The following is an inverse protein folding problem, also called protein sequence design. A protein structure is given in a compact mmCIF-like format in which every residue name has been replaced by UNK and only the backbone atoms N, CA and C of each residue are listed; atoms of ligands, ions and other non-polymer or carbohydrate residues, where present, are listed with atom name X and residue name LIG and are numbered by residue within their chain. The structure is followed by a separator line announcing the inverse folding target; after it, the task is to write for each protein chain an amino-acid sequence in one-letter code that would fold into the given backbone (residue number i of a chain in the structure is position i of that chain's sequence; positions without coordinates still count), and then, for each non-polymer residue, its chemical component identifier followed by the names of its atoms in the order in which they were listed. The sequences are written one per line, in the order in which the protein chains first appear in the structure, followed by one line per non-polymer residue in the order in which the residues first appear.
data_IF_903843708441
#
_entry.id   IF_903843708441
#
_cell.length_a   1.000
_cell.length_b   1.000
_cell.length_c   1.000
_cell.angle_alpha   90.00
_cell.angle_beta   90.00
_cell.angle_gamma   90.00
#
_symmetry.space_group_name_H-M   'P 1'
#
loop_
_entity.id
_entity.type
_entity.pdbx_description
1 polymer ?
2 non-polymer ?
3 non-polymer ?
4 water ?
#
# COMPACT_ATOMS: atom_id res chain seq x y z
N UNK A 1 9.75 -8.39 -6.11
CA UNK A 1 10.23 -7.60 -7.25
C UNK A 1 9.21 -6.56 -7.63
N UNK A 2 9.60 -5.69 -8.55
CA UNK A 2 8.72 -4.65 -9.02
C UNK A 2 7.59 -5.21 -9.82
N UNK A 3 7.83 -6.29 -10.57
CA UNK A 3 6.77 -6.94 -11.31
C UNK A 3 5.73 -7.52 -10.38
N UNK A 4 6.19 -8.22 -9.34
CA UNK A 4 5.19 -8.78 -8.35
C UNK A 4 4.37 -7.70 -7.65
N UNK A 5 5.00 -6.60 -7.36
CA UNK A 5 4.39 -5.46 -6.68
C UNK A 5 3.36 -4.83 -7.58
N UNK A 6 3.58 -4.91 -8.89
CA UNK A 6 2.58 -4.40 -9.83
C UNK A 6 1.26 -5.18 -9.71
N UNK A 7 1.37 -6.49 -9.55
CA UNK A 7 0.22 -7.33 -9.42
C UNK A 7 -0.47 -7.07 -8.05
N UNK A 8 0.32 -6.97 -6.99
CA UNK A 8 -0.28 -6.70 -5.66
C UNK A 8 -1.04 -5.35 -5.65
N UNK A 9 -0.40 -4.32 -6.17
CA UNK A 9 -0.99 -2.99 -6.27
C UNK A 9 -2.26 -2.95 -7.09
N UNK A 10 -2.22 -3.63 -8.23
CA UNK A 10 -3.36 -3.62 -9.12
C UNK A 10 -4.63 -4.20 -8.40
N UNK A 11 -4.47 -5.24 -7.56
CA UNK A 11 -5.59 -5.87 -6.86
C UNK A 11 -6.02 -5.02 -5.63
N UNK A 12 -5.02 -4.70 -4.81
CA UNK A 12 -5.26 -3.93 -3.62
C UNK A 12 -6.03 -2.63 -3.98
N UNK A 13 -5.67 -2.00 -5.07
CA UNK A 13 -6.29 -0.75 -5.49
C UNK A 13 -7.78 -0.80 -5.86
N UNK A 14 -8.30 -1.99 -6.17
CA UNK A 14 -9.75 -2.10 -6.49
C UNK A 14 -10.69 -1.64 -5.36
N UNK A 15 -10.23 -1.63 -4.11
CA UNK A 15 -11.10 -1.18 -3.03
C UNK A 15 -11.04 0.35 -2.78
N UNK A 16 -10.33 1.11 -3.64
CA UNK A 16 -10.29 2.54 -3.42
C UNK A 16 -11.72 3.17 -3.33
N UNK A 17 -12.53 2.96 -4.36
CA UNK A 17 -13.81 3.70 -4.51
C UNK A 17 -14.73 3.38 -3.30
N UNK A 18 -14.91 2.10 -2.94
CA UNK A 18 -15.70 1.77 -1.74
C UNK A 18 -15.19 2.31 -0.44
N UNK A 19 -13.92 2.74 -0.41
CA UNK A 19 -13.35 3.26 0.83
C UNK A 19 -13.28 4.74 0.86
N UNK A 20 -13.54 5.36 -0.27
CA UNK A 20 -13.35 6.81 -0.43
C UNK A 20 -14.16 7.71 0.57
N UNK A 21 -15.46 7.44 0.71
CA UNK A 21 -16.36 8.28 1.55
C UNK A 21 -15.95 8.26 3.01
N UNK A 22 -15.74 7.08 3.59
CA UNK A 22 -15.42 7.07 4.99
C UNK A 22 -14.02 7.67 5.30
N UNK A 23 -13.13 7.66 4.29
CA UNK A 23 -11.79 8.18 4.49
C UNK A 23 -11.72 9.69 4.27
N UNK A 24 -12.72 10.23 3.60
CA UNK A 24 -12.73 11.67 3.29
C UNK A 24 -11.71 12.03 2.20
N UNK A 25 -11.45 11.06 1.33
CA UNK A 25 -10.36 11.18 0.38
C UNK A 25 -10.89 11.67 -0.97
N UNK A 26 -10.76 12.96 -1.21
CA UNK A 26 -11.16 13.54 -2.52
C UNK A 26 -10.51 12.88 -3.74
N UNK A 27 -11.27 12.84 -4.84
CA UNK A 27 -10.75 12.42 -6.13
C UNK A 27 -9.62 13.31 -6.51
N UNK A 28 -9.62 14.54 -5.96
CA UNK A 28 -8.59 15.53 -6.30
C UNK A 28 -7.28 15.13 -5.68
N UNK A 29 -7.33 14.45 -4.53
CA UNK A 29 -6.13 13.95 -3.87
C UNK A 29 -5.61 12.71 -4.60
N UNK A 30 -6.46 11.72 -4.86
CA UNK A 30 -6.00 10.53 -5.57
C UNK A 30 -7.18 9.97 -6.31
N UNK A 31 -7.06 9.87 -7.65
CA UNK A 31 -8.19 9.50 -8.52
C UNK A 31 -8.20 7.98 -8.71
N UNK A 32 -7.00 7.40 -8.87
CA UNK A 32 -6.83 5.95 -9.02
C UNK A 32 -5.62 5.51 -8.25
N UNK A 33 -5.73 4.38 -7.56
CA UNK A 33 -4.72 4.03 -6.60
C UNK A 33 -3.35 3.78 -7.27
N UNK A 34 -3.35 3.33 -8.54
CA UNK A 34 -2.04 3.13 -9.26
C UNK A 34 -1.10 4.38 -9.17
N UNK A 35 -1.70 5.57 -9.14
CA UNK A 35 -0.88 6.79 -9.09
C UNK A 35 -0.16 6.94 -7.79
N UNK A 36 -0.43 6.05 -6.84
CA UNK A 36 0.35 6.07 -5.58
C UNK A 36 1.84 5.96 -5.94
N UNK A 37 2.13 5.17 -6.98
CA UNK A 37 3.52 4.97 -7.40
C UNK A 37 4.16 6.02 -8.30
N UNK A 38 3.40 6.97 -8.85
CA UNK A 38 4.01 8.03 -9.67
C UNK A 38 5.11 8.72 -8.91
N UNK A 39 6.23 8.90 -9.62
CA UNK A 39 7.41 9.63 -9.17
C UNK A 39 7.05 10.92 -8.46
N UNK A 40 6.08 11.64 -8.99
CA UNK A 40 5.75 12.92 -8.43
C UNK A 40 4.37 12.93 -7.76
N UNK A 41 3.87 11.76 -7.36
CA UNK A 41 2.75 11.81 -6.43
C UNK A 41 3.28 11.82 -4.98
N UNK A 42 2.94 12.87 -4.22
CA UNK A 42 3.40 12.98 -2.83
C UNK A 42 2.42 12.24 -1.91
N UNK A 43 2.94 11.29 -1.14
CA UNK A 43 2.15 10.46 -0.21
C UNK A 43 2.19 11.20 1.14
N UNK A 44 1.18 12.03 1.39
CA UNK A 44 1.18 12.92 2.56
C UNK A 44 -0.17 13.06 3.33
N UNK A 45 -1.28 12.84 2.65
CA UNK A 45 -2.55 13.27 3.24
C UNK A 45 -3.02 12.28 4.27
N UNK A 46 -3.42 12.78 5.44
CA UNK A 46 -4.06 11.90 6.41
C UNK A 46 -5.23 11.03 5.84
N UNK A 47 -6.04 11.60 4.96
CA UNK A 47 -7.14 10.92 4.32
C UNK A 47 -6.70 9.71 3.52
N UNK A 48 -5.50 9.80 2.93
CA UNK A 48 -5.00 8.66 2.18
C UNK A 48 -4.61 7.54 3.19
N UNK A 49 -4.14 7.97 4.37
CA UNK A 49 -3.81 7.03 5.46
C UNK A 49 -5.10 6.33 5.86
N UNK A 50 -6.22 7.08 5.97
CA UNK A 50 -7.53 6.46 6.33
C UNK A 50 -8.00 5.51 5.28
N UNK A 51 -7.86 5.92 4.02
CA UNK A 51 -8.19 5.06 2.95
C UNK A 51 -7.39 3.76 2.99
N UNK A 52 -6.09 3.87 3.26
CA UNK A 52 -5.22 2.66 3.24
C UNK A 52 -5.67 1.70 4.36
N UNK A 53 -6.09 2.25 5.49
CA UNK A 53 -6.61 1.39 6.58
C UNK A 53 -7.85 0.66 6.08
N UNK A 54 -8.77 1.42 5.46
CA UNK A 54 -9.98 0.88 4.99
C UNK A 54 -9.71 -0.24 3.96
N UNK A 55 -8.73 0.00 3.07
CA UNK A 55 -8.49 -0.94 2.00
C UNK A 55 -7.81 -2.19 2.54
N UNK A 56 -6.96 -1.98 3.53
CA UNK A 56 -6.20 -3.11 4.17
C UNK A 56 -7.18 -4.03 4.92
N UNK A 57 -8.09 -3.38 5.65
CA UNK A 57 -9.12 -4.11 6.40
C UNK A 57 -9.92 -5.08 5.56
N UNK A 58 -10.13 -4.75 4.29
CA UNK A 58 -10.80 -5.61 3.37
C UNK A 58 -10.13 -6.95 3.28
N UNK A 59 -8.80 -7.00 3.38
CA UNK A 59 -8.09 -8.28 3.23
C UNK A 59 -7.41 -8.71 4.54
N UNK A 60 -7.97 -8.23 5.64
CA UNK A 60 -7.40 -8.47 6.99
C UNK A 60 -5.89 -8.23 7.15
N UNK A 61 -5.37 -7.14 6.56
CA UNK A 61 -3.91 -6.93 6.53
C UNK A 61 -3.38 -6.15 7.74
N UNK A 62 -4.34 -5.66 8.55
CA UNK A 62 -4.10 -4.96 9.84
C UNK A 62 -4.30 -5.82 11.07
N UNK A 63 -3.40 -5.67 12.04
CA UNK A 63 -3.56 -6.38 13.32
C UNK A 63 -4.44 -5.51 14.24
N UNK A 64 -4.64 -5.93 15.49
CA UNK A 64 -5.58 -5.27 16.40
C UNK A 64 -5.22 -3.82 16.60
N UNK A 65 -3.94 -3.50 16.48
CA UNK A 65 -3.46 -2.14 16.77
C UNK A 65 -3.23 -1.30 15.49
N UNK A 66 -3.80 -1.75 14.39
CA UNK A 66 -3.72 -0.98 13.12
C UNK A 66 -2.28 -0.87 12.66
N UNK A 67 -1.54 -1.99 12.89
CA UNK A 67 -0.21 -2.18 12.25
C UNK A 67 -0.40 -3.32 11.28
N UNK A 68 0.56 -3.50 10.39
CA UNK A 68 0.57 -4.67 9.52
C UNK A 68 0.44 -6.00 10.29
N UNK A 69 -0.51 -6.85 9.86
CA UNK A 69 -0.57 -8.26 10.33
C UNK A 69 0.37 -9.02 9.44
N UNK A 70 1.51 -9.50 10.02
CA UNK A 70 2.60 -10.01 9.20
C UNK A 70 2.18 -11.27 8.41
N UNK A 71 1.53 -12.18 9.12
CA UNK A 71 1.10 -13.46 8.52
C UNK A 71 0.10 -13.20 7.42
N UNK A 72 -0.90 -12.35 7.68
CA UNK A 72 -1.95 -12.15 6.65
C UNK A 72 -1.38 -11.44 5.44
N UNK A 73 -0.47 -10.50 5.70
CA UNK A 73 0.25 -9.83 4.60
C UNK A 73 1.08 -10.84 3.74
N UNK A 74 1.88 -11.67 4.39
CA UNK A 74 2.64 -12.72 3.68
C UNK A 74 1.72 -13.63 2.82
N UNK A 75 0.56 -14.04 3.40
CA UNK A 75 -0.39 -14.89 2.71
C UNK A 75 -1.01 -14.18 1.52
N UNK A 76 -1.28 -12.89 1.67
CA UNK A 76 -1.83 -12.10 0.58
C UNK A 76 -0.80 -11.99 -0.54
N UNK A 77 0.43 -11.64 -0.17
CA UNK A 77 1.43 -11.43 -1.22
C UNK A 77 1.70 -12.74 -2.01
N UNK A 78 1.77 -13.87 -1.32
CA UNK A 78 1.96 -15.17 -1.97
C UNK A 78 0.79 -15.64 -2.76
N UNK A 79 -0.38 -15.02 -2.58
CA UNK A 79 -1.54 -15.32 -3.48
C UNK A 79 -1.42 -14.77 -4.93
N UNK A 80 -0.35 -14.02 -5.22
CA UNK A 80 -0.08 -13.44 -6.55
C UNK A 80 1.03 -14.21 -7.23
N UNK A 81 1.09 -14.19 -8.58
CA UNK A 81 2.13 -14.97 -9.31
C UNK A 81 3.56 -14.60 -8.87
N UNK A 82 4.35 -15.62 -8.53
CA UNK A 82 5.69 -15.47 -7.93
C UNK A 82 5.76 -14.69 -6.65
N UNK A 83 4.60 -14.55 -5.97
CA UNK A 83 4.52 -13.78 -4.72
C UNK A 83 5.57 -14.15 -3.69
N UNK A 84 5.98 -15.43 -3.64
CA UNK A 84 6.99 -15.79 -2.65
C UNK A 84 8.35 -15.02 -2.80
N UNK A 85 8.71 -14.58 -4.00
CA UNK A 85 9.95 -13.86 -4.09
C UNK A 85 9.92 -12.49 -3.37
N UNK A 86 8.74 -11.91 -3.12
CA UNK A 86 8.58 -10.55 -2.59
C UNK A 86 8.17 -10.58 -1.10
N UNK A 87 7.49 -11.64 -0.68
CA UNK A 87 6.80 -11.62 0.64
C UNK A 87 7.72 -11.30 1.82
N UNK A 88 8.88 -11.96 1.94
CA UNK A 88 9.78 -11.71 3.11
C UNK A 88 10.24 -10.28 3.11
N UNK A 89 10.78 -9.85 1.97
CA UNK A 89 11.36 -8.49 1.92
C UNK A 89 10.29 -7.43 2.21
N UNK A 90 9.10 -7.61 1.67
CA UNK A 90 8.10 -6.55 1.72
C UNK A 90 7.66 -6.35 3.17
N UNK A 91 7.47 -7.45 3.92
CA UNK A 91 7.04 -7.38 5.34
C UNK A 91 8.12 -6.70 6.15
N UNK A 92 9.38 -7.09 5.88
CA UNK A 92 10.52 -6.58 6.61
C UNK A 92 10.56 -5.11 6.36
N UNK A 93 10.48 -4.75 5.07
CA UNK A 93 10.54 -3.31 4.72
C UNK A 93 9.40 -2.46 5.37
N UNK A 94 8.14 -2.89 5.23
CA UNK A 94 7.03 -2.23 5.91
C UNK A 94 7.20 -2.16 7.42
N UNK A 95 7.57 -3.27 8.06
CA UNK A 95 7.71 -3.25 9.52
C UNK A 95 8.81 -2.26 9.98
N UNK A 96 9.91 -2.17 9.19
CA UNK A 96 10.97 -1.21 9.48
C UNK A 96 10.44 0.24 9.47
N UNK A 97 9.58 0.55 8.51
CA UNK A 97 8.94 1.84 8.45
C UNK A 97 8.03 2.09 9.66
N UNK A 98 7.23 1.09 9.99
CA UNK A 98 6.34 1.18 11.16
C UNK A 98 7.09 1.54 12.43
N UNK A 99 8.26 0.93 12.65
CA UNK A 99 9.04 1.21 13.86
C UNK A 99 9.45 2.68 13.91
N UNK A 100 9.70 3.29 12.73
CA UNK A 100 10.20 4.69 12.71
C UNK A 100 9.11 5.69 13.06
N UNK A 101 7.87 5.25 12.91
CA UNK A 101 6.71 6.10 13.17
C UNK A 101 5.85 5.60 14.31
N UNK A 102 6.42 4.78 15.18
CA UNK A 102 5.64 4.22 16.30
C UNK A 102 5.12 5.27 17.32
N UNK A 103 5.67 6.48 17.29
CA UNK A 103 5.25 7.51 18.23
C UNK A 103 4.18 8.38 17.63
N UNK A 104 3.74 8.06 16.42
CA UNK A 104 2.53 8.72 15.90
C UNK A 104 1.30 7.87 16.34
N UNK A 105 0.45 8.32 17.27
CA UNK A 105 -0.68 7.45 17.70
C UNK A 105 -1.91 7.66 16.80
N UNK A 106 -2.02 8.82 16.14
CA UNK A 106 -3.10 8.90 15.13
C UNK A 106 -2.91 7.87 14.01
N UNK A 107 -3.86 6.95 13.90
CA UNK A 107 -3.77 5.79 12.97
C UNK A 107 -3.71 6.22 11.48
N UNK A 108 -4.61 7.11 11.06
CA UNK A 108 -4.53 7.56 9.65
C UNK A 108 -3.22 8.26 9.32
N UNK A 109 -2.73 9.07 10.24
CA UNK A 109 -1.50 9.84 10.03
C UNK A 109 -0.30 8.89 10.06
N UNK A 110 -0.25 8.03 11.07
CA UNK A 110 0.81 7.00 11.15
C UNK A 110 0.90 6.16 9.84
N UNK A 111 -0.23 5.76 9.30
CA UNK A 111 -0.27 4.88 8.16
C UNK A 111 0.17 5.62 6.87
N UNK A 112 -0.24 6.87 6.72
CA UNK A 112 0.26 7.62 5.55
C UNK A 112 1.78 7.85 5.63
N UNK A 113 2.29 8.11 6.85
CA UNK A 113 3.74 8.29 7.00
C UNK A 113 4.45 7.00 6.72
N UNK A 114 3.91 5.89 7.22
CA UNK A 114 4.46 4.59 6.94
C UNK A 114 4.42 4.27 5.40
N UNK A 115 3.32 4.60 4.72
CA UNK A 115 3.15 4.42 3.28
C UNK A 115 4.23 5.16 2.50
N UNK A 116 4.52 6.39 2.92
CA UNK A 116 5.54 7.20 2.25
C UNK A 116 6.94 6.61 2.42
N UNK A 117 7.20 6.11 3.61
CA UNK A 117 8.48 5.46 3.90
C UNK A 117 8.63 4.18 3.06
N UNK A 118 7.54 3.42 2.99
CA UNK A 118 7.48 2.18 2.25
C UNK A 118 7.72 2.46 0.74
N UNK A 119 7.13 3.54 0.22
CA UNK A 119 7.36 3.94 -1.17
C UNK A 119 8.82 4.27 -1.44
N UNK A 120 9.40 5.12 -0.61
CA UNK A 120 10.77 5.46 -0.74
C UNK A 120 11.74 4.29 -0.55
N UNK A 121 11.46 3.40 0.41
CA UNK A 121 12.35 2.25 0.60
C UNK A 121 12.15 1.20 -0.48
N UNK A 122 10.92 1.09 -1.01
CA UNK A 122 10.63 0.21 -2.12
C UNK A 122 11.48 0.62 -3.33
N UNK A 123 11.54 1.93 -3.66
CA UNK A 123 12.46 2.39 -4.75
C UNK A 123 13.93 2.04 -4.45
N UNK A 124 14.40 2.36 -3.24
CA UNK A 124 15.77 2.07 -2.89
C UNK A 124 16.07 0.60 -3.05
N UNK A 125 15.14 -0.27 -2.69
CA UNK A 125 15.41 -1.71 -2.64
C UNK A 125 15.02 -2.43 -3.94
N UNK A 126 14.44 -1.70 -4.89
CA UNK A 126 14.09 -2.24 -6.18
C UNK A 126 12.78 -3.02 -6.27
N UNK A 127 11.84 -2.69 -5.38
CA UNK A 127 10.53 -3.36 -5.47
C UNK A 127 9.37 -2.43 -5.82
N UNK A 128 9.70 -1.23 -6.26
CA UNK A 128 8.69 -0.23 -6.74
C UNK A 128 8.40 -0.36 -8.21
N UNK A 129 7.11 -0.61 -8.58
CA UNK A 129 6.72 -0.65 -9.95
C UNK A 129 6.54 0.77 -10.51
N UNK A 130 6.55 0.89 -11.83
CA UNK A 130 6.09 2.10 -12.54
C UNK A 130 4.59 1.98 -12.72
N UNK A 131 3.90 3.11 -12.89
CA UNK A 131 2.46 3.06 -13.18
C UNK A 131 2.13 2.17 -14.37
N UNK A 132 2.95 2.22 -15.41
CA UNK A 132 2.67 1.38 -16.61
C UNK A 132 2.60 -0.12 -16.35
N UNK A 133 3.37 -0.60 -15.37
CA UNK A 133 3.39 -2.01 -15.01
C UNK A 133 2.08 -2.35 -14.30
N UNK A 134 1.69 -1.48 -13.37
CA UNK A 134 0.36 -1.58 -12.71
C UNK A 134 -0.81 -1.57 -13.72
N UNK A 135 -0.81 -0.59 -14.64
CA UNK A 135 -1.80 -0.55 -15.72
C UNK A 135 -1.85 -1.81 -16.57
N UNK A 136 -0.69 -2.34 -16.95
CA UNK A 136 -0.61 -3.60 -17.74
C UNK A 136 -1.34 -4.77 -17.11
N UNK A 137 -1.27 -4.90 -15.78
CA UNK A 137 -2.07 -5.91 -15.08
C UNK A 137 -3.55 -5.59 -15.13
N UNK A 138 -3.92 -4.39 -14.70
CA UNK A 138 -5.33 -3.95 -14.76
C UNK A 138 -5.95 -4.15 -16.15
N UNK A 139 -5.17 -3.82 -17.17
CA UNK A 139 -5.64 -3.88 -18.59
C UNK A 139 -5.90 -5.28 -19.20
N UNK A 140 -5.59 -6.34 -18.45
CA UNK A 140 -5.75 -7.70 -18.98
C UNK A 140 -7.20 -8.16 -18.93
N UNK A 141 -7.93 -7.61 -17.96
CA UNK A 141 -9.37 -7.79 -17.85
C UNK A 141 -10.15 -7.28 -19.10
X LIG B 1 -4.03 2.69 18.75
X LIG C 1 1.24 0.42 9.06
X LIG C 1 0.84 -0.56 8.09
X LIG C 1 1.00 -0.10 6.65
X LIG C 1 0.17 -1.00 5.76
X LIG C 1 0.97 -1.37 4.50
X LIG C 1 0.67 -0.43 3.34
X LIG C 1 1.91 0.30 2.86
X LIG C 1 1.53 1.40 1.88
X LIG C 1 0.17 1.17 1.28
X LIG C 1 0.07 1.40 -0.21
X LIG C 1 0.72 0.27 -0.97
X LIG C 1 0.01 -0.57 -1.70
X LIG C 1 0.70 -1.63 -2.42
X LIG C 1 0.40 -2.91 -2.23
X LIG C 1 -0.70 -3.33 -1.29
X LIG C 1 -0.15 -4.05 -0.05
X LIG C 1 0.28 -3.00 0.95
#
# INVERSE_FOLDING_TARGET
TAEVMSHVTAHFGKTLEECREESGLSVDILDEFKHFWSDDFDVVHRELGCAIICMSNKFSLMDDDVRMHHVNMDEYIKSFPNGQVLAEKMVKLIHNCEKQFDTETDDCTRVVKVAACFKEDSRKEGIAPEVAMVEAVIEKY
MG MG
BOM O1 C2 C4 C7 C10 C13 C16 C19 C22 C25 C28 C31 C33 C35 C37 C39 C42
#
